data_IF_914469471063
#
_entry.id   IF_914469471063
#
_cell.length_a   1.000
_cell.length_b   1.000
_cell.length_c   1.000
_cell.angle_alpha   90.00
_cell.angle_beta   90.00
_cell.angle_gamma   90.00
#
_symmetry.space_group_name_H-M   'P 1'
#
loop_
_entity.id
_entity.type
_entity.pdbx_description
1 polymer ?
#
# COMPACT_ATOMS: atom_id res chain seq x y z
N UNK A 1 -8.97 -27.52 -5.72
CA UNK A 1 -8.56 -25.74 -6.54
C UNK A 1 -9.62 -25.98 -7.90
N UNK A 2 -10.28 -24.99 -7.46
CA UNK A 2 -11.87 -25.08 -8.78
C UNK A 2 -11.03 -23.88 -9.61
N UNK A 3 -11.83 -23.25 -11.02
CA UNK A 3 -11.67 -22.17 -11.58
C UNK A 3 -13.50 -21.21 -10.58
N UNK A 4 -12.67 -20.17 -10.31
CA UNK A 4 -13.98 -19.14 -10.39
C UNK A 4 -14.47 -18.76 -11.20
N UNK A 5 -15.66 -18.02 -11.36
CA UNK A 5 -16.22 -17.98 -12.39
C UNK A 5 -16.18 -15.96 -11.95
N UNK A 6 -15.58 -15.39 -12.52
CA UNK A 6 -15.14 -13.77 -11.60
C UNK A 6 -16.32 -12.83 -11.59
N UNK A 7 -16.84 -12.44 -10.48
CA UNK A 7 -17.63 -11.36 -10.42
C UNK A 7 -16.85 -9.80 -11.07
N UNK A 8 -18.04 -8.96 -11.31
CA UNK A 8 -17.67 -7.76 -12.24
C UNK A 8 -16.57 -6.91 -11.65
N UNK A 9 -15.76 -6.42 -12.04
CA UNK A 9 -14.94 -5.99 -11.51
C UNK A 9 -13.15 -6.97 -11.62
N UNK A 10 -13.59 -8.71 -11.47
CA UNK A 10 -12.43 -9.29 -11.57
C UNK A 10 -11.65 -9.86 -12.82
N UNK A 11 -10.15 -10.16 -12.33
CA UNK A 11 -9.63 -10.63 -13.51
C UNK A 11 -10.51 -11.88 -14.36
N UNK A 12 -10.42 -11.65 -15.88
CA UNK A 12 -11.32 -12.79 -16.55
C UNK A 12 -10.98 -14.11 -16.01
N UNK A 13 -9.99 -14.50 -15.22
CA UNK A 13 -10.01 -15.86 -14.52
C UNK A 13 -9.12 -16.02 -13.26
N UNK A 14 -9.14 -16.59 -12.63
CA UNK A 14 -8.33 -16.83 -11.18
C UNK A 14 -8.76 -18.44 -10.75
N UNK A 15 -7.44 -18.79 -9.95
CA UNK A 15 -7.75 -20.17 -8.82
C UNK A 15 -8.23 -19.74 -7.82
N UNK A 16 -9.46 -20.25 -7.57
CA UNK A 16 -9.74 -20.52 -6.21
C UNK A 16 -9.29 -21.77 -5.56
N UNK A 17 -9.19 -22.14 -3.94
CA UNK A 17 -9.10 -23.08 -3.12
C UNK A 17 -9.99 -23.12 -2.06
N UNK A 18 -10.85 -24.45 -2.67
CA UNK A 18 -11.73 -24.49 -1.23
C UNK A 18 -11.37 -24.99 0.01
N UNK A 19 -11.56 -25.28 1.24
CA UNK A 19 -10.88 -25.92 2.06
C UNK A 19 -12.18 -26.72 2.65
N UNK A 20 -11.68 -27.89 3.06
CA UNK A 20 -12.60 -28.85 3.00
C UNK A 20 -13.41 -28.44 4.61
N UNK A 21 -12.73 -27.63 5.45
CA UNK A 21 -13.45 -27.50 6.37
C UNK A 21 -14.28 -26.45 6.29
N UNK A 22 -14.57 -25.13 5.84
CA UNK A 22 -15.34 -24.56 5.74
C UNK A 22 -15.82 -23.79 4.16
N UNK A 23 -17.06 -23.02 3.70
CA UNK A 23 -17.50 -22.81 2.62
C UNK A 23 -16.30 -21.80 2.04
N UNK A 24 -15.78 -20.67 2.34
CA UNK A 24 -14.89 -20.30 1.95
C UNK A 24 -14.17 -20.31 0.84
N UNK A 25 -13.84 -19.56 0.17
CA UNK A 25 -12.64 -20.15 -1.17
C UNK A 25 -11.64 -19.15 -0.85
N UNK A 26 -10.16 -19.12 -0.72
CA UNK A 26 -9.22 -19.01 -0.83
C UNK A 26 -8.15 -18.72 -2.14
N UNK A 27 -7.47 -17.75 -2.55
CA UNK A 27 -6.62 -18.26 -3.63
C UNK A 27 -5.21 -17.47 -2.61
N UNK A 28 -4.25 -17.79 -4.15
CA UNK A 28 -2.65 -17.66 -3.85
C UNK A 28 -2.46 -15.67 -3.77
N UNK A 29 -1.92 -15.94 -3.08
CA UNK A 29 -1.23 -14.21 -3.29
C UNK A 29 0.06 -14.19 -3.10
N UNK A 30 0.81 -12.73 -3.92
CA UNK A 30 2.00 -12.62 -3.54
C UNK A 30 2.58 -12.38 -2.40
N UNK A 31 2.08 -12.92 -1.47
CA UNK A 31 2.41 -12.79 -0.11
C UNK A 31 2.56 -14.22 0.12
N UNK A 32 1.43 -15.55 -0.36
CA UNK A 32 2.07 -16.51 0.27
C UNK A 32 3.33 -17.23 -0.52
N UNK A 33 3.44 -16.54 -1.49
CA UNK A 33 4.54 -17.05 -2.71
C UNK A 33 5.81 -16.51 -2.24
N UNK A 34 6.02 -14.95 -1.31
CA UNK A 34 7.07 -14.39 -0.46
C UNK A 34 7.52 -15.46 0.67
N UNK A 35 6.21 -15.88 1.08
CA UNK A 35 6.88 -16.87 2.92
C UNK A 35 7.09 -18.23 2.08
N UNK A 36 6.66 -18.86 1.13
CA UNK A 36 6.63 -19.88 0.39
C UNK A 36 8.61 -19.88 0.05
N UNK A 37 9.14 -18.93 -0.35
CA UNK A 37 10.26 -18.54 -0.90
C UNK A 37 10.94 -18.00 0.35
N UNK A 38 10.63 -18.21 1.95
CA UNK A 38 11.59 -17.53 2.85
C UNK A 38 12.04 -16.07 2.62
N UNK A 39 11.07 -15.25 1.92
CA UNK A 39 11.73 -13.66 1.73
C UNK A 39 11.02 -12.45 2.54
N UNK A 40 10.11 -13.55 3.28
CA UNK A 40 9.55 -12.73 4.75
C UNK A 40 10.05 -13.38 5.80
N UNK A 41 10.79 -12.79 6.76
CA UNK A 41 11.18 -13.35 8.09
C UNK A 41 10.04 -12.63 9.23
N UNK A 42 8.84 -13.44 8.93
CA UNK A 42 7.68 -13.00 10.27
C UNK A 42 8.19 -12.79 11.46
N UNK A 43 8.11 -11.88 12.14
CA UNK A 43 8.39 -11.41 13.51
C UNK A 43 6.93 -10.70 13.99
N UNK A 44 6.23 -10.26 13.19
CA UNK A 44 5.32 -9.48 13.59
C UNK A 44 4.03 -10.07 13.77
N UNK A 45 2.86 -9.39 14.46
CA UNK A 45 1.29 -9.82 14.95
C UNK A 45 1.07 -10.46 13.43
N UNK A 46 0.16 -11.48 13.37
CA UNK A 46 -0.13 -11.90 12.29
C UNK A 46 0.75 -13.38 11.26
N UNK A 47 1.99 -13.69 11.72
CA UNK A 47 2.43 -14.66 11.23
C UNK A 47 1.99 -15.63 10.23
N UNK A 48 1.88 -15.79 9.09
CA UNK A 48 1.52 -16.63 8.24
C UNK A 48 1.53 -17.90 9.02
N UNK A 49 0.50 -18.42 8.64
CA UNK A 49 0.39 -20.38 8.56
C UNK A 49 0.96 -20.56 7.63
N UNK A 50 2.52 -21.39 7.93
CA UNK A 50 3.32 -22.00 7.25
C UNK A 50 2.71 -23.73 6.58
N UNK A 51 2.01 -24.01 8.01
CA UNK A 51 1.58 -25.30 6.97
C UNK A 51 0.46 -25.06 6.26
N UNK A 52 -0.41 -24.07 6.20
CA UNK A 52 -1.08 -23.94 5.48
C UNK A 52 -0.45 -23.34 3.87
N UNK A 53 0.13 -22.77 4.10
CA UNK A 53 0.88 -22.05 2.68
C UNK A 53 1.56 -23.54 2.10
N UNK A 54 2.35 -24.08 2.85
CA UNK A 54 3.01 -25.45 2.30
C UNK A 54 1.93 -26.01 1.56
N UNK A 55 1.26 -26.76 2.00
CA UNK A 55 0.18 -27.40 1.51
C UNK A 55 -0.89 -27.08 0.05
N UNK A 56 -0.64 -25.86 0.35
CA UNK A 56 -1.88 -25.25 -1.03
C UNK A 56 -0.50 -25.54 -2.30
N UNK A 57 0.65 -25.30 -1.64
CA UNK A 57 2.26 -24.93 -2.82
C UNK A 57 2.65 -26.22 -3.35
N UNK A 58 2.08 -27.65 -2.16
CA UNK A 58 2.16 -29.04 -2.65
C UNK A 58 0.75 -29.67 -3.63
N UNK A 59 -0.43 -29.08 -3.31
CA UNK A 59 -1.39 -29.12 -4.33
C UNK A 59 -1.43 -28.71 -5.98
N UNK A 60 -0.99 -27.05 -5.69
CA UNK A 60 -0.10 -26.65 -6.87
C UNK A 60 1.41 -27.29 -7.52
N UNK A 61 1.79 -27.53 -7.41
CA UNK A 61 3.11 -28.82 -7.44
C UNK A 61 2.29 -30.04 -8.18
N UNK A 62 1.26 -30.90 -7.45
CA UNK A 62 1.30 -31.85 -8.18
C UNK A 62 -0.16 -31.56 -9.50
N UNK A 63 -0.78 -30.45 -9.36
CA UNK A 63 -1.84 -29.87 -10.69
C UNK A 63 -0.64 -29.36 -11.58
N UNK A 64 0.59 -28.83 -11.41
CA UNK A 64 1.18 -28.08 -12.64
C UNK A 64 2.18 -28.95 -12.93
N UNK A 65 2.91 -30.08 -11.91
CA UNK A 65 4.13 -30.83 -12.38
C UNK A 65 5.28 -29.93 -12.37
N UNK A 66 4.82 -28.61 -11.22
CA UNK A 66 6.12 -27.92 -11.02
C UNK A 66 6.81 -27.91 -9.39
N UNK A 67 7.98 -27.87 -9.26
CA UNK A 67 8.17 -27.24 -7.98
C UNK A 67 7.42 -26.03 -7.84
N UNK A 68 7.30 -26.22 -6.23
CA UNK A 68 6.51 -25.25 -5.75
C UNK A 68 7.27 -23.53 -5.44
N UNK A 69 8.24 -23.92 -5.37
CA UNK A 69 9.51 -22.97 -5.63
C UNK A 69 9.04 -21.73 -6.50
N UNK A 70 9.41 -22.83 -7.95
CA UNK A 70 9.17 -22.73 -9.35
C UNK A 70 7.84 -21.79 -9.54
N UNK A 71 6.95 -22.62 -8.82
CA UNK A 71 5.30 -21.58 -8.91
C UNK A 71 5.51 -20.27 -8.20
N UNK A 72 5.66 -20.02 -6.83
CA UNK A 72 5.92 -18.81 -5.75
C UNK A 72 6.93 -17.69 -7.12
N UNK A 73 7.82 -18.21 -7.33
CA UNK A 73 8.89 -17.28 -7.74
C UNK A 73 8.05 -17.16 -9.22
N UNK A 74 7.56 -17.86 -9.99
CA UNK A 74 6.53 -17.24 -11.06
C UNK A 74 5.71 -16.15 -10.57
N UNK A 75 4.56 -16.68 -9.69
CA UNK A 75 3.45 -15.67 -8.98
C UNK A 75 4.34 -14.24 -8.95
N UNK A 76 5.22 -14.24 -8.11
CA UNK A 76 6.35 -13.26 -7.62
C UNK A 76 6.88 -12.07 -8.87
N UNK A 77 7.45 -13.30 -9.81
CA UNK A 77 7.84 -11.96 -11.30
C UNK A 77 6.56 -11.79 -11.99
N UNK A 78 5.58 -12.14 -11.86
CA UNK A 78 4.59 -11.26 -12.70
C UNK A 78 4.13 -10.35 -12.17
N UNK A 79 4.08 -10.46 -10.65
CA UNK A 79 3.70 -9.24 -9.95
C UNK A 79 4.77 -8.00 -10.09
N UNK A 80 6.18 -8.59 -9.85
CA UNK A 80 7.14 -7.42 -10.29
C UNK A 80 6.88 -6.62 -11.88
N UNK A 81 6.49 -7.70 -12.72
CA UNK A 81 6.57 -7.35 -14.41
C UNK A 81 5.21 -6.07 -14.21
N UNK A 82 4.28 -6.52 -13.30
CA UNK A 82 2.91 -5.30 -13.13
C UNK A 82 3.58 -3.83 -12.65
N UNK A 83 4.37 -4.47 -11.68
CA UNK A 83 4.59 -3.07 -11.41
C UNK A 83 5.97 -2.38 -12.04
N UNK A 84 6.38 -2.83 -12.50
CA UNK A 84 7.56 -2.17 -13.78
C UNK A 84 7.40 -1.13 -14.22
N UNK A 85 5.85 -1.50 -15.68
CA UNK A 85 6.07 0.19 -16.15
C UNK A 85 5.35 1.35 -15.12
N UNK A 86 4.11 1.03 -14.06
CA UNK A 86 4.37 2.00 -12.78
C UNK A 86 5.35 2.75 -12.37
N UNK A 87 6.96 2.08 -12.15
CA UNK A 87 8.00 3.09 -11.58
C UNK A 87 8.56 3.60 -12.78
N UNK A 88 8.11 2.98 -14.07
CA UNK A 88 8.92 3.77 -15.32
C UNK A 88 8.20 4.73 -15.63
N UNK A 89 6.72 4.63 -15.02
CA UNK A 89 6.35 6.11 -15.86
C UNK A 89 6.51 7.13 -14.44
N UNK A 90 6.65 6.90 -13.35
CA UNK A 90 7.01 7.50 -12.04
C UNK A 90 8.17 8.25 -12.07
N UNK A 91 9.52 7.59 -12.94
CA UNK A 91 10.77 8.20 -13.22
C UNK A 91 10.49 9.35 -14.04
N UNK A 92 9.80 9.05 -14.90
CA UNK A 92 9.73 9.86 -16.01
C UNK A 92 9.29 11.06 -15.74
N UNK A 93 7.67 10.57 -14.76
CA UNK A 93 7.39 12.15 -14.45
C UNK A 93 7.44 13.01 -13.06
N UNK A 94 8.62 12.31 -12.79
CA UNK A 94 8.87 12.95 -11.64
C UNK A 94 10.31 13.47 -12.29
N UNK A 95 10.98 13.64 -13.02
CA UNK A 95 12.59 13.21 -13.80
C UNK A 95 13.19 12.74 -12.42
N UNK A 96 13.23 11.35 -11.90
CA UNK A 96 13.81 10.74 -11.14
C UNK A 96 15.37 10.31 -11.71
N UNK A 97 16.46 10.55 -11.03
CA UNK A 97 17.94 10.37 -11.61
C UNK A 97 17.57 8.49 -11.12
N UNK A 98 17.62 8.05 -12.35
CA UNK A 98 17.82 6.41 -12.47
C UNK A 98 18.83 5.78 -11.21
N UNK A 99 19.71 6.32 -11.17
CA UNK A 99 21.30 5.55 -10.29
C UNK A 99 20.70 6.28 -8.97
N UNK A 100 20.07 7.25 -8.19
CA UNK A 100 19.69 7.56 -7.29
C UNK A 100 18.12 6.66 -6.39
N UNK A 101 17.74 5.97 -7.28
CA UNK A 101 16.28 5.31 -6.88
C UNK A 101 16.55 4.48 -5.74
N UNK A 102 15.93 4.52 -4.65
CA UNK A 102 15.78 3.38 -3.65
C UNK A 102 14.63 2.85 -3.85
N UNK A 103 13.99 1.62 -3.55
CA UNK A 103 12.73 1.17 -2.83
C UNK A 103 12.31 1.66 -0.94
N UNK A 104 11.78 2.69 -1.34
CA UNK A 104 11.27 1.89 0.52
C UNK A 104 10.07 1.35 0.76
N UNK A 105 9.77 0.29 1.44
CA UNK A 105 8.71 -0.70 1.83
C UNK A 105 8.27 0.44 2.93
N UNK A 106 6.82 0.26 3.11
CA UNK A 106 6.10 0.69 4.21
C UNK A 106 4.87 0.33 3.95
N UNK A 107 4.13 -0.45 5.52
CA UNK A 107 2.46 -1.23 5.41
C UNK A 107 2.43 -2.62 5.44
N UNK A 108 2.00 -3.26 5.54
CA UNK A 108 1.90 -4.39 6.24
C UNK A 108 2.52 -5.59 5.19
N UNK A 109 2.19 -5.48 3.71
CA UNK A 109 2.61 -6.25 2.49
C UNK A 109 3.74 -5.99 2.42
N UNK A 110 4.64 -4.87 2.52
CA UNK A 110 5.96 -4.26 2.12
C UNK A 110 7.15 -5.41 1.92
N UNK A 111 7.30 -6.17 2.77
CA UNK A 111 7.82 -7.36 3.15
C UNK A 111 7.53 -8.16 2.17
N UNK A 112 6.49 -8.64 1.77
CA UNK A 112 6.27 -9.49 0.48
C UNK A 112 6.40 -9.04 -0.40
N UNK A 113 6.79 -7.80 -1.17
CA UNK A 113 6.70 -7.38 -2.69
C UNK A 113 7.78 -6.77 -2.35
N UNK A 114 8.22 -6.27 -1.52
CA UNK A 114 9.35 -4.79 -2.65
C UNK A 114 10.18 -5.62 -2.75
N UNK A 115 11.16 -6.74 -1.57
CA UNK A 115 12.88 -7.22 -2.20
C UNK A 115 12.71 -7.84 -2.92
N UNK A 116 11.22 -8.81 -3.56
CA UNK A 116 11.81 -9.48 -4.66
C UNK A 116 11.50 -8.52 -5.63
N UNK A 117 10.46 -7.80 -5.52
CA UNK A 117 10.83 -6.16 -6.96
C UNK A 117 11.87 -6.03 -6.97
N UNK A 118 12.15 -5.18 -5.92
CA UNK A 118 13.56 -4.72 -6.02
C UNK A 118 14.72 -5.27 -6.63
N UNK A 119 15.11 -6.46 -6.12
CA UNK A 119 15.55 -7.70 -7.16
C UNK A 119 15.40 -7.67 -7.97
N UNK A 120 14.86 -8.07 -8.73
CA UNK A 120 14.19 -8.12 -10.39
C UNK A 120 14.36 -6.95 -10.87
N UNK A 121 14.28 -5.87 -10.20
CA UNK A 121 14.77 -4.56 -10.73
C UNK A 121 16.11 -4.14 -10.95
N UNK A 122 16.71 -4.37 -10.10
CA UNK A 122 18.31 -4.56 -9.73
C UNK A 122 18.42 -2.87 -9.33
N UNK A 123 17.27 -2.72 -8.32
CA UNK A 123 17.55 -1.44 -7.42
C UNK A 123 17.49 -1.73 -5.86
N UNK A 124 18.54 -0.89 -5.15
CA UNK A 124 18.23 -0.97 -3.90
C UNK A 124 16.73 -0.81 -3.06
N UNK A 125 17.03 -1.17 -2.17
CA UNK A 125 15.47 -1.39 -1.07
C UNK A 125 15.73 -1.16 0.25
N UNK A 126 15.23 -0.67 0.57
CA UNK A 126 14.67 -0.64 2.46
C UNK A 126 13.35 -1.27 2.66
N UNK A 127 13.55 -2.09 4.09
CA UNK A 127 11.83 -1.83 4.85
C UNK A 127 11.71 -0.62 5.60
N UNK A 128 10.97 0.09 5.84
CA UNK A 128 10.74 1.18 6.86
C UNK A 128 10.69 0.60 7.99
N UNK A 129 11.35 0.92 9.03
CA UNK A 129 11.15 0.66 10.98
C UNK A 129 9.73 0.90 11.22
N UNK A 130 8.83 -0.63 11.29
CA UNK A 130 7.49 0.03 12.02
C UNK A 130 6.51 -0.15 10.40
N UNK A 131 7.11 -0.81 9.67
CA UNK A 131 6.55 -0.63 8.24
C UNK A 131 4.89 -0.70 8.62
N UNK A 132 4.76 -2.10 9.56
CA UNK A 132 3.69 -2.98 9.15
C UNK A 132 2.24 -1.55 9.94
N UNK A 133 2.97 -0.65 10.74
CA UNK A 133 1.94 0.36 11.43
C UNK A 133 2.41 1.81 10.63
N UNK A 134 3.00 2.20 10.00
CA UNK A 134 3.46 3.36 9.78
C UNK A 134 2.50 4.37 9.00
N UNK A 135 1.57 3.70 8.32
CA UNK A 135 0.23 4.33 8.15
C UNK A 135 -0.62 5.07 9.69
N UNK A 136 -0.89 4.39 10.45
CA UNK A 136 -0.85 4.46 12.29
C UNK A 136 0.20 5.72 12.27
N UNK A 137 0.91 5.45 12.25
CA UNK A 137 2.26 6.47 13.03
C UNK A 137 1.92 7.77 12.18
N UNK A 138 2.01 7.72 10.70
CA UNK A 138 1.61 8.95 9.47
C UNK A 138 0.27 9.35 10.15
N UNK A 139 -0.69 8.74 10.23
CA UNK A 139 -1.78 9.86 11.02
C UNK A 139 -1.57 9.77 12.27
N UNK A 140 -1.26 9.33 13.23
CA UNK A 140 -0.97 10.27 14.48
C UNK A 140 -0.09 11.78 14.38
N UNK A 141 1.05 11.43 13.30
CA UNK A 141 1.83 12.54 12.81
C UNK A 141 1.58 13.92 12.35
N UNK A 142 0.37 13.64 11.86
CA UNK A 142 -0.58 14.27 10.69
C UNK A 142 -0.90 15.14 11.46
N UNK A 143 -0.75 16.82 10.37
CA UNK A 143 -1.22 18.13 11.09
C UNK A 143 -2.84 18.13 10.75
N UNK A 144 -3.68 18.44 11.35
CA UNK A 144 -5.05 18.48 11.01
C UNK A 144 -4.96 20.32 10.44
N UNK A 145 -5.17 20.13 9.00
CA UNK A 145 -5.68 21.19 8.25
C UNK A 145 -7.10 21.31 7.74
N UNK A 146 -7.45 22.42 7.65
CA UNK A 146 -8.95 22.66 6.69
C UNK A 146 -8.05 24.20 5.88
N UNK A 147 -9.29 24.24 4.38
CA UNK A 147 -8.57 25.52 3.82
C UNK A 147 -10.18 25.82 3.69
N UNK A 148 -10.59 27.35 3.95
CA UNK A 148 -11.67 27.80 3.48
C UNK A 148 -11.64 29.25 2.94
N UNK A 149 -12.47 29.10 1.44
CA UNK A 149 -12.36 30.02 0.47
C UNK A 149 -13.74 30.81 0.52
N UNK A 150 -13.19 31.90 -0.03
CA UNK A 150 -14.68 33.34 0.00
C UNK A 150 -14.44 33.97 -1.07
N UNK A 151 -15.39 34.21 -2.11
CA UNK A 151 -15.60 35.43 -3.16
C UNK A 151 -16.38 36.67 -2.57
N UNK A 152 -15.45 37.79 -2.15
CA UNK A 152 -15.67 38.65 -1.55
C UNK A 152 -14.59 40.01 -2.72
N UNK A 153 -15.76 41.17 -2.97
CA UNK A 153 -14.97 41.89 -3.79
C UNK A 153 -14.78 42.91 -2.53
N UNK A 154 -13.65 43.52 -2.73
CA UNK A 154 -13.33 44.72 -1.39
C UNK A 154 -13.33 44.43 -0.35
N UNK A 155 -12.78 43.02 0.18
CA UNK A 155 -12.93 42.46 1.85
C UNK A 155 -12.45 43.96 2.78
N UNK A 156 -13.40 43.78 4.00
CA UNK A 156 -13.37 44.35 4.99
C UNK A 156 -12.51 43.88 5.61
N UNK A 157 -11.87 44.83 6.84
CA UNK A 157 -11.15 43.82 7.68
C UNK A 157 -12.32 42.90 8.67
N UNK A 158 -13.25 43.39 8.99
CA UNK A 158 -14.70 42.49 9.50
C UNK A 158 -15.02 41.09 8.77
N UNK A 159 -14.59 41.13 7.42
CA UNK A 159 -14.70 39.90 6.83
C UNK A 159 -13.37 39.39 6.66
N UNK A 160 -12.17 39.66 6.62
CA UNK A 160 -10.81 38.80 7.28
C UNK A 160 -10.81 38.35 8.48
N UNK A 161 -11.30 39.08 9.45
CA UNK A 161 -11.27 38.30 10.91
C UNK A 161 -12.63 37.65 10.78
N UNK A 162 -13.46 37.62 10.13
CA UNK A 162 -14.82 36.45 10.18
C UNK A 162 -14.23 35.59 9.23
N UNK A 163 -13.86 35.31 8.46
CA UNK A 163 -13.06 33.93 7.78
C UNK A 163 -11.76 33.61 8.67
N UNK A 164 -11.24 34.25 9.45
CA UNK A 164 -9.88 33.84 10.45
C UNK A 164 -10.71 33.12 11.04
N UNK A 165 -11.54 33.75 12.28
CA UNK A 165 -12.16 32.79 12.76
C UNK A 165 -12.61 31.53 12.86
N UNK A 166 -13.54 31.70 11.33
CA UNK A 166 -14.41 30.34 10.73
C UNK A 166 -13.06 29.09 10.77
N UNK A 167 -12.20 29.95 10.36
CA UNK A 167 -10.74 28.35 9.80
C UNK A 167 -10.59 27.94 11.30
N UNK A 168 -10.34 28.94 12.16
CA UNK A 168 -10.27 28.51 13.64
C UNK A 168 -10.43 27.46 14.38
N UNK A 169 -12.06 27.63 14.39
CA UNK A 169 -13.02 27.04 15.09
C UNK A 169 -13.26 25.56 13.99
N UNK A 170 -13.23 25.94 12.88
CA UNK A 170 -13.11 24.35 11.46
C UNK A 170 -12.45 23.36 12.33
N UNK A 171 -10.56 23.68 12.08
CA UNK A 171 -9.68 22.90 12.92
C UNK A 171 -9.71 22.32 14.42
N UNK A 172 -10.45 23.51 15.07
CA UNK A 172 -10.56 23.00 16.15
C UNK A 172 -11.68 21.81 16.52
N UNK A 173 -12.51 22.54 15.62
CA UNK A 173 -13.90 20.96 16.12
C UNK A 173 -13.51 19.85 15.10
N UNK A 174 -12.35 19.68 14.37
CA UNK A 174 -11.59 18.75 13.67
C UNK A 174 -10.80 18.41 14.84
N UNK A 175 -10.38 18.68 16.20
CA UNK A 175 -9.54 18.03 17.03
C UNK A 175 -8.05 18.20 17.16
N UNK A 176 -8.48 19.74 16.42
CA UNK A 176 -6.32 20.69 16.72
C UNK A 176 -6.66 20.80 18.18
N UNK A 177 -5.09 20.92 18.49
CA UNK A 177 -5.38 22.15 19.78
C UNK A 177 -5.55 23.42 19.75
N UNK A 178 -6.54 24.09 20.21
CA UNK A 178 -6.31 25.44 19.94
C UNK A 178 -5.48 26.38 20.01
N UNK A 179 -4.05 25.97 20.98
CA UNK A 179 -2.99 26.95 21.20
C UNK A 179 -1.53 27.15 19.93
N UNK A 180 -1.97 25.58 19.46
CA UNK A 180 -1.13 25.07 18.10
C UNK A 180 -1.34 25.43 17.10
N UNK A 181 -2.52 25.87 17.02
CA UNK A 181 -3.67 26.35 15.35
C UNK A 181 -2.66 27.86 14.66
N UNK A 182 -2.47 27.99 13.48
CA UNK A 182 -1.88 28.84 12.93
C UNK A 182 -3.03 29.10 11.76
N UNK A 183 -3.38 29.93 11.69
CA UNK A 183 -4.38 30.54 10.46
C UNK A 183 -3.35 31.91 9.13
N UNK A 184 -3.49 31.31 8.23
CA UNK A 184 -2.92 31.89 7.14
C UNK A 184 -3.75 32.34 6.24
N UNK A 185 -4.21 33.81 5.67
CA UNK A 185 -4.94 34.19 4.97
C UNK A 185 -4.01 35.04 3.57
N UNK A 186 -4.69 34.36 2.72
CA UNK A 186 -3.88 35.01 1.06
C UNK A 186 -5.21 35.42 0.65
N UNK A 187 -4.80 36.56 -0.18
CA UNK A 187 -5.90 37.43 -1.08
C UNK A 187 -5.81 37.29 -2.20
N UNK A 188 -5.93 36.92 -3.35
CA UNK A 188 -5.79 36.75 -4.67
C UNK A 188 -6.42 38.10 -5.34
N UNK A 189 -6.28 38.96 -5.86
CA UNK A 189 -6.91 39.94 -6.77
C UNK A 189 -6.88 39.69 -7.87
#
# INVERSE_FOLDING_TARGET
>A
IQSVTPLPGDPSDYLSIKSPESDHLFTVTPTEASYKLKLVTSLGHGGANTEAINSVFKRLETLTNKPGNEIATKILTISAEKIKPVIKQLSREYKLDESLIEFVGGGGGASSIVPFTANYLQLPHKIAENCEVISAIGAALGIIRDSIERNIINPSENDILSIRQEAFESVVKMGANANSVEVTIEIDN
#
